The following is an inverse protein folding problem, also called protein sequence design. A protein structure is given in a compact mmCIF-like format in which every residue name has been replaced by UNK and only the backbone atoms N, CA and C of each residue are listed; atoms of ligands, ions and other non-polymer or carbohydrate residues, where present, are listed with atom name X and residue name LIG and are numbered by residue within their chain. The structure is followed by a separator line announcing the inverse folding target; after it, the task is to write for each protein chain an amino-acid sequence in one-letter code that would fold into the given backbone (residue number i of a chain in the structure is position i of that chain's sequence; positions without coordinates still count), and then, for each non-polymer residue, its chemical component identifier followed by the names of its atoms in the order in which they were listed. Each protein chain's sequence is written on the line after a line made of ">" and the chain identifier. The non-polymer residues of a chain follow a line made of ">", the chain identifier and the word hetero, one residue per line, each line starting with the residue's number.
data_IF_918719058738
#
_entry.id   IF_918719058738
#
_cell.length_a   1.000
_cell.length_b   1.000
_cell.length_c   1.000
_cell.angle_alpha   90.00
_cell.angle_beta   90.00
_cell.angle_gamma   90.00
#
_symmetry.space_group_name_H-M   'P 1'
#
loop_
_entity.id
_entity.type
_entity.pdbx_description
1 polymer ?
#
# COMPACT_ATOMS: atom_id res chain seq x y z
N UNK A 1 16.64 -43.68 51.71
CA UNK A 1 16.60 -43.43 50.31
C UNK A 1 15.39 -42.54 50.07
N UNK A 2 15.60 -41.12 49.81
CA UNK A 2 14.44 -40.18 50.09
C UNK A 2 13.82 -40.39 48.23
N UNK A 3 11.97 -40.77 48.67
CA UNK A 3 11.66 -40.79 47.11
C UNK A 3 10.97 -38.92 46.83
N UNK A 4 11.72 -38.26 45.90
CA UNK A 4 11.54 -37.17 45.91
C UNK A 4 10.35 -37.41 44.19
N UNK A 5 8.95 -36.85 45.02
CA UNK A 5 7.79 -36.63 44.40
C UNK A 5 7.57 -35.60 44.20
N UNK A 6 8.02 -35.41 42.77
CA UNK A 6 8.10 -34.18 41.11
C UNK A 6 6.86 -33.86 41.19
N UNK A 7 6.17 -32.41 42.21
CA UNK A 7 5.05 -32.13 42.00
C UNK A 7 4.97 -31.35 40.18
N UNK A 8 3.81 -31.78 39.60
CA UNK A 8 3.83 -31.01 38.23
C UNK A 8 3.95 -29.04 38.84
N UNK A 9 4.70 -28.43 38.35
CA UNK A 9 4.73 -27.17 38.16
C UNK A 9 3.76 -26.45 36.84
N UNK A 10 2.68 -25.88 36.82
CA UNK A 10 1.84 -25.12 35.93
C UNK A 10 2.89 -24.23 35.56
N UNK A 11 3.26 -24.74 33.80
CA UNK A 11 3.84 -23.85 33.20
C UNK A 11 3.06 -23.17 32.98
N UNK A 12 2.47 -21.75 33.67
CA UNK A 12 1.81 -20.76 32.64
C UNK A 12 2.10 -20.38 32.02
N UNK A 13 1.96 -20.79 30.38
CA UNK A 13 2.30 -20.07 29.02
C UNK A 13 1.64 -18.52 29.11
N UNK A 14 2.80 -17.90 29.54
CA UNK A 14 2.49 -16.46 29.47
C UNK A 14 2.43 -15.77 27.53
N UNK A 15 1.87 -16.27 27.74
CA UNK A 15 0.79 -15.68 25.96
C UNK A 15 0.88 -14.36 26.30
N UNK A 16 2.72 -13.52 26.22
CA UNK A 16 2.26 -11.94 25.57
C UNK A 16 3.68 -12.05 24.55
N UNK A 17 2.58 -11.16 23.66
CA UNK A 17 3.46 -10.89 22.28
C UNK A 17 2.35 -10.57 21.05
N UNK A 18 1.28 -9.84 21.31
CA UNK A 18 0.82 -9.31 20.29
C UNK A 18 2.03 -8.16 19.76
N UNK A 19 2.23 -8.42 18.54
CA UNK A 19 3.17 -7.16 18.16
C UNK A 19 2.31 -6.32 17.66
N UNK A 20 2.86 -4.91 17.52
CA UNK A 20 2.06 -3.95 17.34
C UNK A 20 2.39 -3.40 15.38
N UNK A 21 1.21 -3.68 15.32
CA UNK A 21 0.80 -3.24 13.97
C UNK A 21 0.63 -1.66 13.27
N UNK A 22 1.67 -1.46 12.82
CA UNK A 22 1.74 -0.03 11.88
C UNK A 22 1.49 -0.31 10.70
N UNK A 23 0.66 -0.19 9.67
CA UNK A 23 0.12 -0.80 8.53
C UNK A 23 0.29 0.41 7.53
N UNK A 24 1.03 0.50 6.53
CA UNK A 24 0.71 1.61 5.79
C UNK A 24 0.13 1.74 4.65
N UNK A 25 -1.52 1.69 4.59
CA UNK A 25 -2.39 1.20 3.70
C UNK A 25 -2.93 0.07 4.87
N UNK A 26 -4.19 -0.01 5.01
CA UNK A 26 -4.89 -1.43 5.22
C UNK A 26 -4.58 -2.68 4.29
N UNK A 27 -4.41 -3.56 4.91
CA UNK A 27 -3.99 -4.82 3.63
C UNK A 27 -4.94 -4.76 2.27
N UNK A 28 -6.10 -4.86 2.84
CA UNK A 28 -7.53 -3.98 1.81
C UNK A 28 -6.97 -3.37 0.50
N UNK A 29 -6.49 -2.37 0.87
CA UNK A 29 -6.20 -1.21 -0.21
C UNK A 29 -4.78 -2.37 -1.35
N UNK A 30 -3.64 -2.46 -0.39
CA UNK A 30 -2.70 -3.11 -1.36
C UNK A 30 -2.97 -4.20 -2.03
N UNK A 31 -3.70 -5.23 -1.62
CA UNK A 31 -4.68 -6.29 -2.29
C UNK A 31 -5.79 -5.69 -3.46
N UNK A 32 -6.35 -4.73 -3.52
CA UNK A 32 -7.13 -4.32 -4.51
C UNK A 32 -6.28 -3.72 -5.33
N UNK A 33 -5.27 -2.77 -4.93
CA UNK A 33 -4.30 -2.38 -6.01
C UNK A 33 -3.46 -3.00 -7.36
N UNK A 34 -3.19 -3.72 -6.33
CA UNK A 34 -2.03 -4.95 -6.66
C UNK A 34 -2.57 -6.19 -7.70
N UNK A 35 -3.81 -6.32 -7.23
CA UNK A 35 -5.08 -7.36 -8.14
C UNK A 35 -5.71 -6.57 -9.33
N UNK A 36 -6.04 -5.70 -8.91
CA UNK A 36 -6.54 -4.39 -10.01
C UNK A 36 -5.50 -4.21 -11.13
N UNK A 37 -4.18 -4.14 -10.74
CA UNK A 37 -3.27 -3.68 -12.17
C UNK A 37 -2.45 -5.05 -12.38
N UNK A 38 -2.99 -6.21 -12.16
CA UNK A 38 -3.11 -7.08 -12.89
C UNK A 38 -4.13 -6.85 -14.31
N UNK A 39 -5.45 -6.80 -13.83
CA UNK A 39 -6.28 -6.87 -14.88
C UNK A 39 -6.25 -5.74 -15.83
N UNK A 40 -5.05 -4.66 -15.40
CA UNK A 40 -4.86 -3.19 -16.13
C UNK A 40 -3.42 -3.58 -17.16
N UNK A 41 -3.07 -5.13 -16.93
CA UNK A 41 -2.14 -5.11 -18.17
C UNK A 41 -2.08 -5.25 -19.38
N UNK A 42 -1.17 -5.09 -20.43
CA UNK A 42 -1.48 -5.37 -22.07
C UNK A 42 -1.52 -6.79 -22.08
N UNK A 43 -2.11 -7.56 -23.01
CA UNK A 43 -2.16 -9.33 -22.80
C UNK A 43 -1.24 -10.13 -22.48
N UNK A 44 0.24 -9.81 -23.24
CA UNK A 44 1.64 -10.87 -22.61
C UNK A 44 1.76 -11.01 -20.99
N UNK A 45 1.94 -9.46 -20.48
CA UNK A 45 1.93 -9.94 -19.27
C UNK A 45 0.81 -9.74 -17.82
N UNK A 46 -0.49 -9.34 -18.79
CA UNK A 46 -1.56 -9.81 -18.24
C UNK A 46 -1.61 -11.22 -17.90
N UNK A 47 -1.43 -12.05 -18.82
CA UNK A 47 -1.48 -13.62 -18.85
C UNK A 47 -0.71 -13.63 -17.95
N UNK A 48 0.82 -13.38 -17.96
CA UNK A 48 1.14 -13.92 -17.16
C UNK A 48 1.83 -13.26 -15.46
N UNK A 49 1.37 -12.45 -15.63
CA UNK A 49 0.99 -12.33 -14.08
C UNK A 49 -0.12 -12.49 -13.67
N UNK A 50 -1.69 -12.95 -14.54
CA UNK A 50 -2.78 -13.73 -13.41
C UNK A 50 -2.99 -14.95 -13.50
N UNK A 51 -1.16 -16.17 -14.07
CA UNK A 51 -1.13 -17.25 -13.44
C UNK A 51 -0.92 -17.11 -11.99
N UNK A 52 -0.39 -15.66 -11.47
CA UNK A 52 0.34 -15.72 -10.09
C UNK A 52 -1.12 -14.73 -9.25
N UNK A 53 -1.84 -14.49 -9.70
CA UNK A 53 -2.69 -13.28 -9.44
C UNK A 53 -3.02 -13.22 -7.79
N UNK A 54 -2.61 -14.05 -7.50
CA UNK A 54 -3.10 -14.55 -5.84
C UNK A 54 -1.99 -14.20 -5.07
N UNK A 55 -0.91 -14.95 -5.51
CA UNK A 55 0.23 -14.41 -4.85
C UNK A 55 0.93 -13.24 -5.36
N UNK A 56 0.90 -11.94 -6.49
CA UNK A 56 0.88 -10.67 -6.57
C UNK A 56 -0.36 -9.87 -5.63
N UNK A 57 -1.15 -10.22 -5.39
CA UNK A 57 -2.18 -9.61 -4.23
C UNK A 57 -1.75 -10.00 -2.83
N UNK A 58 -1.50 -10.95 -2.03
CA UNK A 58 -0.73 -11.14 -1.00
C UNK A 58 0.75 -10.73 -0.41
N UNK A 59 2.17 -10.76 -1.75
CA UNK A 59 3.05 -10.57 -1.97
C UNK A 59 2.56 -8.57 -1.87
N UNK A 60 1.66 -7.96 -1.73
CA UNK A 60 1.53 -6.47 -1.66
C UNK A 60 1.70 -6.18 -0.52
N UNK A 61 1.73 -7.13 0.84
CA UNK A 61 1.24 -6.71 2.54
C UNK A 61 2.72 -7.10 2.33
N UNK A 62 3.29 -7.72 1.92
CA UNK A 62 4.52 -8.06 2.69
C UNK A 62 5.29 -7.16 2.77
N UNK A 63 5.61 -6.26 2.50
CA UNK A 63 6.44 -5.17 3.04
C UNK A 63 6.10 -4.69 4.44
N UNK A 64 5.07 -3.66 4.57
CA UNK A 64 4.60 -4.14 5.91
C UNK A 64 4.61 -5.38 6.89
N UNK A 65 4.57 -6.46 6.94
CA UNK A 65 5.44 -7.68 7.57
C UNK A 65 6.53 -7.60 7.72
N UNK A 66 7.38 -7.30 6.70
CA UNK A 66 9.04 -6.78 7.03
C UNK A 66 9.08 -5.93 7.83
N UNK A 67 8.39 -4.79 7.95
CA UNK A 67 8.17 -3.67 9.18
C UNK A 67 8.04 -4.28 10.27
N UNK A 68 6.91 -4.72 10.43
CA UNK A 68 5.93 -5.07 11.99
C UNK A 68 6.02 -6.35 12.61
N UNK A 69 6.62 -7.26 11.63
CA UNK A 69 6.84 -8.27 12.36
C UNK A 69 7.85 -9.24 12.10
N UNK A 70 8.71 -8.69 10.98
CA UNK A 70 10.19 -9.14 10.57
C UNK A 70 11.42 -8.57 11.21
N UNK A 71 10.87 -7.39 11.43
CA UNK A 71 11.39 -6.34 12.79
C UNK A 71 12.45 -5.59 11.94
N UNK A 72 12.18 -5.66 10.26
CA UNK A 72 13.64 -5.19 9.35
C UNK A 72 13.28 -3.82 10.02
N UNK A 73 14.45 -3.23 10.37
CA UNK A 73 14.98 -1.82 10.77
C UNK A 73 15.34 -0.87 9.54
N UNK A 74 15.67 -1.61 8.47
CA UNK A 74 15.34 -0.61 7.28
C UNK A 74 14.22 -0.43 6.16
N UNK A 75 13.51 -1.51 6.60
CA UNK A 75 12.06 -0.93 5.80
C UNK A 75 11.23 0.00 6.44
N UNK A 76 10.98 0.69 6.95
CA UNK A 76 9.82 1.68 7.44
C UNK A 76 10.38 2.77 6.45
N UNK A 77 11.37 3.69 6.72
CA UNK A 77 11.77 4.84 5.79
C UNK A 77 11.82 4.26 4.30
N UNK A 78 11.21 3.07 3.86
CA UNK A 78 11.00 2.91 2.51
C UNK A 78 9.69 2.98 1.88
N UNK A 79 8.53 3.35 3.50
CA UNK A 79 6.87 3.33 2.96
C UNK A 79 6.73 4.75 3.07
N UNK A 80 7.50 5.66 2.69
CA UNK A 80 6.97 7.34 3.11
C UNK A 80 8.36 8.53 2.61
N UNK A 81 7.68 9.52 2.84
CA UNK A 81 8.61 10.75 2.46
C UNK A 81 8.01 11.81 3.04
N UNK A 82 8.66 12.56 3.88
CA UNK A 82 7.99 13.55 4.45
C UNK A 82 8.73 15.07 3.68
N UNK A 83 7.68 15.04 2.72
CA UNK A 83 8.10 16.32 1.62
C UNK A 83 8.79 17.46 2.43
N UNK A 84 8.16 18.01 3.75
CA UNK A 84 8.32 19.42 3.86
C UNK A 84 9.39 19.24 4.80
N UNK A 85 10.01 18.39 5.27
CA UNK A 85 11.58 18.30 5.92
C UNK A 85 12.61 18.39 4.71
N UNK A 86 12.56 18.27 3.55
CA UNK A 86 13.62 17.88 2.53
C UNK A 86 14.15 19.62 2.02
N UNK A 87 12.99 20.94 2.70
CA UNK A 87 13.28 21.83 1.67
C UNK A 87 12.69 22.59 0.41
N UNK A 88 13.08 23.11 -0.23
CA UNK A 88 12.60 23.81 -2.05
C UNK A 88 12.14 22.30 -3.02
N UNK A 89 11.28 22.39 -3.06
CA UNK A 89 10.95 21.24 -4.32
C UNK A 89 12.63 20.94 -4.84
N UNK A 90 12.49 22.38 -5.97
CA UNK A 90 13.41 22.48 -6.95
C UNK A 90 14.79 22.17 -6.66
N UNK A 91 15.32 21.48 -5.41
CA UNK A 91 16.50 21.27 -5.32
C UNK A 91 16.39 19.86 -4.38
N UNK A 92 15.54 19.11 -4.29
CA UNK A 92 15.09 17.51 -4.55
C UNK A 92 16.23 16.74 -5.25
N UNK A 93 16.89 15.71 -4.57
CA UNK A 93 17.89 14.58 -5.33
C UNK A 93 16.92 13.91 -6.10
N UNK A 94 17.23 13.87 -7.41
CA UNK A 94 16.53 13.35 -8.25
C UNK A 94 16.87 11.83 -8.35
N UNK A 95 18.08 11.12 -7.50
CA UNK A 95 18.53 9.63 -7.32
C UNK A 95 18.72 9.28 -6.12
N UNK A 96 19.04 8.33 -5.68
CA UNK A 96 19.36 7.91 -4.62
C UNK A 96 21.00 8.50 -4.02
N UNK A 97 21.78 8.55 -5.06
CA UNK A 97 22.91 8.96 -4.90
C UNK A 97 23.12 10.25 -4.61
N UNK A 98 22.72 10.99 -5.22
CA UNK A 98 22.36 12.41 -5.05
C UNK A 98 21.87 13.02 -3.55
N UNK A 99 21.14 11.57 -3.43
CA UNK A 99 20.21 12.32 -1.88
C UNK A 99 21.62 11.87 -0.72
N UNK A 100 22.09 10.82 -0.86
CA UNK A 100 23.10 10.57 0.26
C UNK A 100 24.76 11.36 0.07
N UNK A 101 24.35 12.16 -1.14
CA UNK A 101 25.66 13.13 -1.12
C UNK A 101 24.76 14.29 -0.18
N UNK A 102 23.94 15.00 -0.37
CA UNK A 102 23.10 16.31 0.20
C UNK A 102 22.62 15.76 1.28
N UNK A 103 22.25 14.86 2.07
CA UNK A 103 21.51 14.58 3.37
C UNK A 103 22.29 13.31 4.28
N UNK A 104 22.42 13.34 5.26
CA UNK A 104 22.94 11.73 6.08
C UNK A 104 22.04 10.69 6.22
N UNK A 105 22.70 10.01 6.82
CA UNK A 105 22.26 8.87 6.87
C UNK A 105 20.57 8.46 7.50
N UNK A 106 20.91 9.36 9.13
CA UNK A 106 20.07 9.64 9.95
C UNK A 106 18.92 10.33 9.50
N UNK A 107 18.43 11.31 8.95
CA UNK A 107 18.06 12.59 7.89
C UNK A 107 17.08 11.35 7.10
N UNK A 108 17.92 10.73 6.23
CA UNK A 108 17.00 10.28 5.17
C UNK A 108 15.75 9.02 5.50
N UNK A 109 16.97 8.35 7.16
CA UNK A 109 15.98 7.12 7.68
C UNK A 109 15.12 8.04 8.80
N UNK A 110 15.02 9.38 9.38
CA UNK A 110 13.71 9.40 9.65
C UNK A 110 12.42 10.46 8.78
N UNK A 111 13.00 10.78 7.74
CA UNK A 111 12.01 11.62 6.54
C UNK A 111 11.68 10.78 5.43
N UNK A 112 12.21 9.33 5.29
CA UNK A 112 12.07 8.57 4.26
C UNK A 112 12.51 8.78 2.91
N UNK A 113 12.69 7.62 1.82
CA UNK A 113 13.11 7.32 0.68
C UNK A 113 12.41 6.64 0.03
N UNK A 114 10.91 6.55 -0.06
CA UNK A 114 9.93 6.48 -1.00
C UNK A 114 9.91 6.04 -2.61
N UNK A 115 10.37 7.50 -3.25
CA UNK A 115 10.79 7.72 -4.01
C UNK A 115 11.86 7.10 -4.90
N UNK A 116 12.70 7.25 -4.24
CA UNK A 116 14.13 6.73 -4.50
C UNK A 116 14.06 5.04 -4.64
N UNK A 117 13.50 4.65 -3.50
CA UNK A 117 12.95 3.42 -3.57
C UNK A 117 12.77 2.66 -4.52
N UNK A 118 11.45 3.64 -4.84
CA UNK A 118 10.54 2.95 -6.18
C UNK A 118 11.58 2.74 -7.21
N UNK A 119 12.65 4.00 -7.73
CA UNK A 119 13.55 3.51 -8.49
C UNK A 119 13.94 2.46 -8.63
N UNK A 120 14.56 2.20 -7.51
CA UNK A 120 15.56 1.09 -7.41
C UNK A 120 15.18 0.08 -7.63
N UNK A 121 13.45 -0.37 -7.06
CA UNK A 121 12.74 -1.57 -7.46
C UNK A 121 12.87 -1.17 -9.16
N UNK A 122 12.45 -0.47 -9.81
CA UNK A 122 12.05 -0.43 -10.97
C UNK A 122 13.34 -1.37 -11.95
N UNK A 123 14.69 -0.22 -11.70
CA UNK A 123 16.18 -0.98 -12.31
C UNK A 123 15.87 -2.81 -11.93
N UNK A 124 15.52 -2.70 -10.91
CA UNK A 124 15.78 -4.57 -9.87
C UNK A 124 14.60 -5.31 -11.24
N UNK A 125 13.49 -4.64 -11.23
CA UNK A 125 12.27 -5.49 -11.89
C UNK A 125 12.47 -5.47 -13.57
N UNK A 126 13.26 -4.48 -13.98
CA UNK A 126 13.90 -4.26 -15.31
C UNK A 126 14.99 -5.33 -15.78
N UNK A 127 15.79 -5.75 -14.78
CA UNK A 127 16.83 -6.64 -14.63
C UNK A 127 16.14 -7.95 -14.59
N UNK A 128 15.27 -8.29 -13.85
CA UNK A 128 14.44 -10.06 -13.27
C UNK A 128 13.64 -10.23 -14.92
N UNK A 129 12.85 -9.18 -15.71
CA UNK A 129 12.86 -9.37 -16.86
C UNK A 129 13.34 -9.44 -18.03
N UNK A 130 14.73 -9.09 -18.01
CA UNK A 130 15.86 -9.09 -18.65
C UNK A 130 16.26 -10.10 -18.77
N UNK A 131 16.28 -10.92 -17.56
CA UNK A 131 17.11 -12.33 -17.58
C UNK A 131 15.80 -13.39 -17.08
N UNK A 132 14.70 -13.07 -17.46
CA UNK A 132 13.62 -13.79 -17.30
C UNK A 132 13.90 -15.00 -16.00
N UNK A 133 13.90 -14.07 -14.98
CA UNK A 133 14.09 -14.77 -13.42
C UNK A 133 12.58 -14.62 -12.37
N UNK A 134 11.76 -15.35 -13.23
CA UNK A 134 10.19 -15.64 -12.96
C UNK A 134 9.71 -15.11 -11.43
N UNK A 135 10.37 -15.67 -10.64
CA UNK A 135 10.20 -15.61 -8.84
C UNK A 135 10.70 -14.30 -8.57
N UNK A 136 12.00 -13.44 -9.23
CA UNK A 136 12.10 -12.13 -8.75
C UNK A 136 11.41 -11.25 -9.53
N UNK A 137 10.59 -11.35 -10.55
CA UNK A 137 9.43 -10.89 -10.98
C UNK A 137 8.45 -10.70 -10.87
N UNK A 138 7.82 -11.56 -10.05
CA UNK A 138 6.86 -11.89 -9.13
C UNK A 138 6.62 -11.22 -7.09
N UNK A 139 7.94 -11.24 -7.24
CA UNK A 139 8.15 -10.60 -5.52
C UNK A 139 8.65 -9.31 -5.89
N UNK A 140 9.13 -9.15 -6.59
CA UNK A 140 9.59 -7.34 -6.98
C UNK A 140 8.90 -6.85 -7.48
N UNK A 141 8.19 -6.84 -8.61
CA UNK A 141 6.25 -6.57 -8.94
C UNK A 141 5.76 -6.33 -7.67
N UNK A 142 5.60 -7.10 -6.81
CA UNK A 142 4.47 -7.08 -5.63
C UNK A 142 4.51 -6.02 -4.80
N UNK A 143 6.05 -6.05 -4.46
CA UNK A 143 6.77 -4.95 -3.45
C UNK A 143 6.49 -3.90 -4.05
N UNK A 144 6.83 -3.58 -5.26
CA UNK A 144 6.84 -2.05 -6.03
C UNK A 144 5.29 -1.92 -6.02
N UNK A 145 4.56 -2.28 -6.43
CA UNK A 145 3.22 -1.82 -6.04
C UNK A 145 2.82 -1.40 -4.92
N UNK A 146 2.79 -2.42 -3.89
CA UNK A 146 2.80 -1.58 -2.66
C UNK A 146 3.65 -0.44 -2.30
N UNK A 147 4.77 -0.18 -2.86
CA UNK A 147 5.67 1.12 -2.49
C UNK A 147 4.68 2.60 -3.00
N UNK A 148 4.54 1.76 -4.82
CA UNK A 148 3.52 2.47 -5.13
C UNK A 148 1.98 3.32 -5.15
N UNK A 149 1.39 2.34 -4.09
CA UNK A 149 0.13 2.13 -3.54
C UNK A 149 0.55 3.26 -2.48
N UNK A 150 1.84 3.24 -1.30
CA UNK A 150 1.93 4.16 -0.33
C UNK A 150 2.18 5.30 -0.98
N UNK A 151 2.81 5.89 -2.11
CA UNK A 151 3.11 6.48 -2.78
C UNK A 151 1.89 7.75 -3.09
N UNK A 152 0.46 6.99 -2.94
CA UNK A 152 -0.80 7.67 -3.28
C UNK A 152 -1.75 7.69 -1.78
N UNK A 153 -1.17 7.51 -0.70
CA UNK A 153 -1.76 7.44 0.33
C UNK A 153 -1.06 9.38 0.95
N UNK A 154 -1.76 10.20 0.67
CA UNK A 154 -1.60 11.47 0.86
C UNK A 154 -0.47 11.53 2.27
N UNK A 155 -0.85 11.09 3.33
CA UNK A 155 -0.24 11.40 4.67
C UNK A 155 1.25 10.57 4.88
N UNK A 156 1.59 9.98 3.66
CA UNK A 156 2.60 8.81 3.32
C UNK A 156 4.07 10.13 2.43
N UNK A 157 3.77 11.21 2.38
CA UNK A 157 4.22 12.11 1.80
C UNK A 157 4.32 12.97 2.35
N UNK A 158 3.85 13.43 4.04
CA UNK A 158 4.12 14.70 4.76
C UNK A 158 4.40 14.20 6.47
N UNK A 159 5.26 15.02 6.80
CA UNK A 159 6.01 15.20 8.28
C UNK A 159 4.43 15.37 9.08
N UNK A 160 3.86 15.56 8.56
CA UNK A 160 2.27 15.50 9.91
C UNK A 160 1.11 14.19 9.15
N UNK A 161 1.83 13.05 8.98
CA UNK A 161 1.70 11.74 8.48
C UNK A 161 0.38 11.30 9.58
N UNK A 162 0.20 11.50 11.11
CA UNK A 162 -0.61 11.38 11.22
C UNK A 162 -2.00 12.61 11.84
N UNK A 163 -1.63 13.79 11.53
CA UNK A 163 -2.06 14.62 11.85
C UNK A 163 -1.60 15.35 13.04
N UNK A 164 -0.68 14.77 13.25
CA UNK A 164 -0.09 15.27 14.85
C UNK A 164 0.39 16.54 14.73
N UNK A 165 0.98 17.28 13.61
CA UNK A 165 0.94 18.83 13.52
C UNK A 165 -0.25 19.81 13.71
N UNK A 166 -1.42 18.95 13.35
CA UNK A 166 -2.47 19.85 13.53
C UNK A 166 -4.04 19.64 14.66
N UNK A 167 -3.81 18.46 15.37
CA UNK A 167 -4.42 18.02 16.34
C UNK A 167 -5.24 16.97 15.68
N UNK A 168 -4.98 15.99 14.88
CA UNK A 168 -5.91 15.43 14.20
C UNK A 168 -5.37 14.21 14.20
N UNK A 169 -4.54 13.75 15.34
CA UNK A 169 -4.23 12.68 15.89
C UNK A 169 -5.21 10.92 15.60
N UNK A 170 -4.35 10.15 14.95
CA UNK A 170 -5.32 9.42 14.24
C UNK A 170 -6.16 9.06 12.94
N UNK A 171 -5.84 10.28 11.75
CA UNK A 171 -6.33 10.58 11.08
C UNK A 171 -5.51 9.21 9.60
N UNK A 172 -4.53 9.28 9.86
CA UNK A 172 -3.88 7.96 9.15
C UNK A 172 -4.27 6.72 9.16
N UNK A 173 -4.92 6.49 10.04
CA UNK A 173 -5.45 5.04 10.22
C UNK A 173 -6.91 5.02 9.50
N UNK A 174 -7.64 6.44 10.11
CA UNK A 174 -8.85 6.15 9.52
C UNK A 174 -9.16 6.51 7.85
N UNK A 175 -8.07 7.16 7.44
CA UNK A 175 -7.87 7.13 5.75
C UNK A 175 -7.73 5.94 5.20
N UNK A 176 -6.56 5.27 5.55
CA UNK A 176 -5.75 4.46 4.90
C UNK A 176 -6.20 2.82 5.08
N UNK A 177 -7.16 2.60 6.45
CA UNK A 177 -7.52 1.41 6.48
C UNK A 177 -9.30 1.91 6.75
N UNK A 178 -9.61 2.20 7.49
CA UNK A 178 -11.09 2.19 8.26
C UNK A 178 -11.87 2.91 7.11
N UNK A 179 -11.30 3.69 6.30
CA UNK A 179 -12.27 4.21 4.73
C UNK A 179 -12.04 2.92 3.99
N UNK A 180 -11.39 2.39 3.30
CA UNK A 180 -11.42 1.18 2.25
C UNK A 180 -12.08 0.03 3.07
N UNK A 181 -11.93 -0.74 4.38
CA UNK A 181 -12.48 -1.41 5.07
C UNK A 181 -14.33 -1.16 5.01
N UNK A 182 -14.56 -0.48 5.34
CA UNK A 182 -16.54 0.57 4.54
C UNK A 182 -16.43 0.04 3.93
N UNK A 183 -15.75 1.09 2.87
CA UNK A 183 -15.96 1.35 1.59
C UNK A 183 -15.67 0.94 0.12
N UNK A 184 -14.72 0.12 0.25
CA UNK A 184 -13.84 -0.60 -1.04
C UNK A 184 -14.56 -1.45 -1.67
N UNK A 185 -15.67 -2.36 -0.78
CA UNK A 185 -16.92 -3.11 -1.49
C UNK A 185 -17.72 -2.44 -2.55
N UNK A 186 -17.83 -0.83 -2.23
CA UNK A 186 -19.07 -0.35 -3.23
C UNK A 186 -17.42 0.59 -4.31
N UNK A 187 -16.41 1.16 -3.97
CA UNK A 187 -15.66 0.93 -5.23
C UNK A 187 -15.64 0.46 -6.57
N UNK A 188 -15.14 1.44 -7.76
CA UNK A 188 -14.77 1.01 -8.63
C UNK A 188 -13.48 0.93 -9.21
N UNK A 189 -12.96 -0.18 -9.55
CA UNK A 189 -11.69 -0.12 -9.81
C UNK A 189 -10.80 -0.89 -11.16
N UNK A 190 -12.11 -0.36 -11.86
CA UNK A 190 -11.50 -0.46 -13.37
C UNK A 190 -10.56 1.49 -13.95
N UNK A 191 -9.93 0.97 -14.65
CA UNK A 191 -8.73 1.81 -14.97
C UNK A 191 -8.54 1.26 -16.34
N UNK A 192 -7.82 2.80 -17.10
CA UNK A 192 -7.63 2.37 -18.59
C UNK A 192 -5.85 1.46 -18.69
N UNK A 193 -5.56 0.94 -19.59
CA UNK A 193 -4.94 0.22 -19.46
C UNK A 193 -3.15 0.68 -19.48
N UNK A 194 -2.64 0.08 -18.26
CA UNK A 194 -0.98 0.61 -18.10
C UNK A 194 -0.29 1.15 -19.91
N UNK A 195 0.37 2.16 -19.69
CA UNK A 195 0.95 2.98 -19.89
C UNK A 195 2.78 2.73 -20.03
N UNK A 196 3.70 2.91 -21.24
CA UNK A 196 5.02 2.83 -21.26
C UNK A 196 5.24 4.50 -20.55
N UNK A 197 5.77 4.35 -19.75
CA UNK A 197 6.64 5.76 -19.05
C UNK A 197 8.18 6.28 -19.60
N UNK A 198 8.47 7.11 -20.88
CA UNK A 198 9.34 7.58 -21.24
C UNK A 198 10.69 7.52 -19.99
N UNK A 199 10.30 8.39 -18.88
CA UNK A 199 10.92 9.04 -17.60
C UNK A 199 10.39 8.17 -16.53
N UNK A 200 10.59 7.35 -15.73
CA UNK A 200 10.29 6.51 -14.58
C UNK A 200 10.48 7.10 -13.63
N UNK A 201 11.53 8.42 -13.35
CA UNK A 201 12.24 9.31 -12.46
C UNK A 201 10.99 10.42 -12.03
N UNK A 202 11.10 11.30 -13.03
CA UNK A 202 9.76 12.07 -13.57
C UNK A 202 8.61 10.90 -13.10
N UNK A 203 7.78 10.48 -13.70
CA UNK A 203 6.67 9.76 -13.02
C UNK A 203 6.62 8.97 -11.42
N UNK A 204 8.16 9.02 -11.26
CA UNK A 204 7.67 9.12 -10.03
C UNK A 204 7.38 10.27 -8.63
N UNK A 205 8.17 10.93 -9.50
CA UNK A 205 7.92 12.83 -8.49
C UNK A 205 6.65 13.32 -8.93
N UNK A 206 6.34 12.90 -10.20
CA UNK A 206 4.98 13.62 -10.52
C UNK A 206 4.23 13.35 -9.76
N UNK A 207 4.21 11.72 -9.23
CA UNK A 207 3.28 10.89 -8.49
C UNK A 207 3.06 11.39 -6.87
N UNK A 208 4.55 11.35 -6.54
CA UNK A 208 4.55 11.88 -5.19
C UNK A 208 4.28 13.45 -5.03
N UNK A 209 4.39 14.14 -6.01
CA UNK A 209 3.82 15.97 -5.89
C UNK A 209 2.57 15.83 -5.76
N UNK A 210 1.61 14.96 -7.17
CA UNK A 210 0.07 15.25 -6.79
C UNK A 210 -0.36 14.52 -5.77
N UNK A 211 0.25 13.79 -5.00
CA UNK A 211 -0.77 13.43 -3.99
C UNK A 211 -0.23 13.89 -3.01
N UNK A 212 0.74 14.36 -3.00
CA UNK A 212 0.96 15.39 -1.61
C UNK A 212 0.48 16.72 -1.75
N UNK A 213 -0.16 17.05 -3.05
CA UNK A 213 -1.21 18.06 -3.14
C UNK A 213 -2.94 17.98 -2.64
N UNK A 214 -2.76 16.82 -1.88
CA UNK A 214 -3.83 16.41 -1.60
C UNK A 214 -4.08 16.17 0.32
N UNK A 215 -2.72 16.50 0.84
CA UNK A 215 -2.33 17.02 2.36
C UNK A 215 -3.58 18.03 3.19
N UNK A 216 -3.40 19.48 2.89
CA UNK A 216 -3.83 20.17 2.87
C UNK A 216 -5.09 19.95 2.55
N UNK A 217 -5.73 19.72 1.47
CA UNK A 217 -7.66 19.36 1.36
C UNK A 217 -7.76 18.58 2.51
N UNK A 218 -6.75 17.54 2.61
CA UNK A 218 -7.36 15.97 3.70
C UNK A 218 -7.88 16.82 4.85
N UNK A 219 -6.03 17.09 5.52
CA UNK A 219 -6.78 17.38 6.81
C UNK A 219 -7.49 18.65 7.05
N UNK A 220 -7.45 19.78 6.26
CA UNK A 220 -8.67 20.95 5.93
C UNK A 220 -9.95 20.03 6.25
N UNK A 221 -10.38 19.19 5.64
CA UNK A 221 -11.54 18.18 5.32
C UNK A 221 -11.79 17.52 6.93
N UNK A 222 -10.76 16.84 7.53
CA UNK A 222 -11.18 15.93 9.14
C UNK A 222 -11.27 17.36 9.72
N UNK A 223 -10.37 18.24 9.89
CA UNK A 223 -10.25 19.54 10.66
C UNK A 223 -11.80 19.62 10.95
N UNK A 224 -12.60 20.66 10.06
CA UNK A 224 -13.81 21.01 9.83
C UNK A 224 -14.91 19.69 10.72
N UNK A 225 -14.50 18.56 9.81
CA UNK A 225 -15.70 17.73 10.39
C UNK A 225 -15.65 17.67 12.07
N UNK A 226 -14.15 16.86 12.66
CA UNK A 226 -14.04 17.24 13.69
C UNK A 226 -14.50 17.99 14.71
N UNK A 227 -14.37 19.36 13.94
CA UNK A 227 -14.26 20.76 14.59
C UNK A 227 -16.39 20.54 15.15
N UNK A 228 -16.88 19.93 13.51
CA UNK A 228 -18.31 20.04 13.84
C UNK A 228 -19.29 19.08 14.69
N UNK A 229 -18.36 18.13 15.01
CA UNK A 229 -18.63 16.77 15.82
C UNK A 229 -18.55 16.33 17.35
N UNK A 230 -19.42 16.44 18.26
CA UNK A 230 -19.18 16.26 19.62
C UNK A 230 -18.09 15.15 19.76
N UNK A 231 -16.92 15.03 20.47
CA UNK A 231 -16.14 14.25 21.26
C UNK A 231 -16.34 13.17 21.05
N UNK A 232 -17.74 12.82 21.81
CA UNK A 232 -18.29 11.33 21.84
C UNK A 232 -18.93 10.74 20.75
N UNK A 233 -18.65 11.50 19.38
CA UNK A 233 -19.18 11.11 18.13
C UNK A 233 -18.54 10.50 17.06
N UNK A 234 -17.22 11.04 17.39
CA UNK A 234 -15.86 10.93 16.83
C UNK A 234 -15.79 9.17 16.87
N UNK A 235 -15.55 8.75 17.68
CA UNK A 235 -15.09 7.36 18.36
C UNK A 235 -15.80 6.86 18.79
N UNK A 236 -15.60 5.60 18.88
CA UNK A 236 -16.99 3.92 19.41
C UNK A 236 -15.66 4.26 20.70
N UNK A 237 -17.12 4.15 21.84
CA UNK A 237 -17.13 3.94 23.07
C UNK A 237 -17.16 2.87 23.72
N UNK A 238 -16.53 1.98 24.52
CA UNK A 238 -17.56 0.99 25.43
C UNK A 238 -18.44 1.69 26.42
N UNK A 239 -18.74 0.15 27.16
CA UNK A 239 -19.95 0.85 28.13
C UNK A 239 -19.64 1.54 29.64
N UNK A 240 -17.87 1.74 29.35
CA UNK A 240 -17.51 2.63 30.74
C UNK A 240 -17.65 3.96 30.02
N UNK A 241 -17.44 4.18 28.63
CA UNK A 241 -17.48 5.41 27.63
C UNK A 241 -15.84 5.82 27.56
N UNK A 242 -15.12 4.77 27.85
CA UNK A 242 -13.99 4.85 27.17
C UNK A 242 -13.72 4.51 25.25
N UNK A 243 -12.94 5.28 25.14
CA UNK A 243 -12.32 5.04 23.64
C UNK A 243 -11.88 3.65 23.48
N UNK A 244 -12.53 2.84 22.35
CA UNK A 244 -12.07 1.86 21.72
C UNK A 244 -11.22 2.00 21.25
N UNK A 245 -10.15 1.12 21.29
CA UNK A 245 -8.96 0.88 20.36
C UNK A 245 -9.26 -0.51 19.13
N UNK A 246 -9.15 -0.65 18.39
CA UNK A 246 -8.63 -1.88 17.08
C UNK A 246 -7.12 -2.98 17.91
N UNK A 247 -6.98 -3.88 17.15
CA UNK A 247 -6.28 -5.07 17.73
C UNK A 247 -5.10 -4.73 17.24
N UNK A 248 -4.61 -3.04 16.58
CA UNK A 248 -3.41 -2.58 16.17
C UNK A 248 -3.42 -1.37 17.11
N UNK A 249 -4.28 -0.72 18.50
CA UNK A 249 -3.95 0.07 19.40
C UNK A 249 -3.96 1.62 18.75
N UNK A 250 -4.49 1.53 17.62
CA UNK A 250 -5.27 2.59 17.29
C UNK A 250 -6.75 2.93 17.63
N UNK A 251 -7.10 4.07 17.37
CA UNK A 251 -8.37 4.77 17.85
C UNK A 251 -9.63 4.27 17.10
N UNK A 252 -10.58 3.53 17.49
CA UNK A 252 -11.43 3.36 17.01
C UNK A 252 -12.35 4.51 16.49
N UNK A 253 -12.06 5.14 15.15
CA UNK A 253 -13.37 6.16 14.69
C UNK A 253 -15.12 5.73 14.57
N UNK A 254 -16.03 6.19 14.75
CA UNK A 254 -17.53 5.62 14.55
C UNK A 254 -17.85 5.31 13.49
N UNK A 255 -18.56 4.60 12.64
CA UNK A 255 -19.38 4.63 11.49
C UNK A 255 -19.44 5.84 10.81
N UNK A 256 -20.13 6.96 11.64
CA UNK A 256 -21.08 7.50 11.29
C UNK A 256 -20.01 8.97 10.93
N UNK A 257 -19.12 8.85 11.30
CA UNK A 257 -17.59 10.03 11.62
C UNK A 257 -16.93 8.92 10.23
N UNK A 258 -16.39 8.12 10.04
CA UNK A 258 -15.90 7.50 8.64
C UNK A 258 -17.19 7.89 7.93
N UNK A 259 -18.08 8.07 7.80
CA UNK A 259 -19.00 7.78 6.57
C UNK A 259 -19.31 9.64 6.42
N UNK A 260 -19.15 10.30 7.19
CA UNK A 260 -19.61 11.77 6.76
C UNK A 260 -17.99 11.97 6.55
N UNK A 261 -16.71 11.92 7.15
CA UNK A 261 -15.33 11.94 6.65
C UNK A 261 -15.75 11.62 4.61
N UNK A 262 -15.72 10.68 4.70
CA UNK A 262 -15.45 9.75 3.34
C UNK A 262 -16.57 10.59 2.01
N UNK A 263 -17.54 11.32 2.59
CA UNK A 263 -19.00 11.90 2.27
C UNK A 263 -18.14 13.22 1.36
N UNK A 264 -17.77 13.87 2.40
CA UNK A 264 -16.84 15.36 2.57
C UNK A 264 -15.49 15.26 1.92
N UNK A 265 -14.59 14.26 1.74
CA UNK A 265 -13.93 13.78 0.85
C UNK A 265 -13.92 13.39 -0.41
N UNK A 266 -15.62 13.18 -1.31
CA UNK A 266 -16.13 12.91 -2.39
C UNK A 266 -15.69 12.32 -3.20
N UNK A 267 -14.88 11.21 -2.97
CA UNK A 267 -14.22 9.99 -3.28
C UNK A 267 -12.84 10.31 -3.67
N UNK A 268 -12.01 10.87 -3.10
CA UNK A 268 -10.64 11.31 -2.92
C UNK A 268 -9.52 9.54 -2.93
N UNK A 269 -10.21 9.13 -1.70
CA UNK A 269 -9.78 7.51 -1.51
C UNK A 269 -10.12 6.94 -2.52
N UNK A 270 -11.28 6.45 -3.62
CA UNK A 270 -10.99 5.92 -4.35
C UNK A 270 -10.22 6.51 -5.80
N UNK A 271 -10.43 7.85 -5.79
CA UNK A 271 -9.43 8.32 -6.99
C UNK A 271 -7.79 7.67 -6.77
N UNK A 272 -7.64 7.90 -5.71
CA UNK A 272 -6.27 8.03 -5.21
C UNK A 272 -5.77 6.01 -5.71
N UNK A 273 -6.88 5.16 -5.08
CA UNK A 273 -6.65 3.78 -5.29
C UNK A 273 -6.37 3.75 -6.87
N UNK A 274 -7.32 4.11 -7.37
CA UNK A 274 -7.33 3.69 -8.84
C UNK A 274 -5.75 4.66 -9.99
N UNK A 275 -5.64 5.81 -9.24
CA UNK A 275 -4.44 6.40 -9.45
C UNK A 275 -3.03 5.20 -9.32
N UNK A 276 -2.80 4.67 -8.43
CA UNK A 276 -2.38 3.77 -7.58
C UNK A 276 -2.01 2.25 -8.52
N UNK A 277 -3.33 2.15 -8.92
CA UNK A 277 -3.96 0.82 -9.78
C UNK A 277 -2.86 1.20 -11.12
N UNK A 278 -2.98 2.56 -12.03
CA UNK A 278 -2.90 2.86 -12.79
C UNK A 278 -1.27 3.13 -13.27
N UNK A 279 -0.73 3.66 -11.95
CA UNK A 279 0.83 3.71 -12.17
C UNK A 279 1.41 2.47 -12.13
N UNK A 280 0.65 1.72 -10.78
CA UNK A 280 1.50 0.12 -10.95
C UNK A 280 1.66 -0.76 -12.60
N UNK A 281 0.60 -0.66 -12.62
CA UNK A 281 0.53 -1.18 -14.05
C UNK A 281 1.39 -0.66 -15.43
N UNK A 282 1.23 0.96 -15.32
CA UNK A 282 2.65 1.38 -15.99
C UNK A 282 3.46 0.85 -15.88
N UNK A 283 4.15 1.06 -14.45
CA UNK A 283 5.47 0.56 -13.97
C UNK A 283 6.36 -0.54 -14.63
N UNK A 284 5.04 -1.18 -14.06
CA UNK A 284 5.50 -3.01 -14.32
C UNK A 284 5.49 -3.48 -16.05
N UNK A 285 4.33 -2.56 -16.79
CA UNK A 285 4.84 -2.76 -18.22
C UNK A 285 5.93 -1.73 -18.82
N UNK A 286 6.34 -0.65 -18.38
CA UNK A 286 7.34 -0.07 -18.64
C UNK A 286 8.86 -0.82 -18.04
N UNK A 287 8.98 -1.82 -17.30
CA UNK A 287 9.97 -2.42 -16.88
C UNK A 287 10.27 -3.58 -17.76
N UNK A 288 9.22 -4.24 -18.20
CA UNK A 288 9.24 -5.15 -19.26
C UNK A 288 9.70 -4.46 -20.86
N UNK A 289 8.97 -3.55 -20.86
CA UNK A 289 9.35 -2.77 -22.26
C UNK A 289 10.90 -2.50 -22.51
N UNK A 290 11.76 -1.83 -20.83
CA UNK A 290 12.93 -1.60 -20.85
C UNK A 290 14.02 -2.96 -20.81
N UNK A 291 13.27 -3.91 -20.50
CA UNK A 291 14.05 -4.99 -20.15
C UNK A 291 13.86 -5.77 -22.18
N UNK A 292 13.21 -5.33 -23.08
CA UNK A 292 13.51 -5.78 -24.56
C UNK A 292 12.44 -6.56 -24.79
N UNK A 293 10.67 -6.40 -24.06
CA UNK A 293 9.80 -7.61 -24.41
C UNK A 293 10.28 -8.74 -24.20
N UNK A 294 10.86 -9.38 -23.06
CA UNK A 294 10.87 -10.61 -23.32
C UNK A 294 10.09 -11.40 -23.01
N UNK A 295 9.96 -12.49 -24.10
CA UNK A 295 8.84 -13.36 -23.89
C UNK A 295 8.32 -14.45 -22.77
N UNK A 296 7.60 -14.31 -22.06
CA UNK A 296 7.51 -14.62 -20.51
C UNK A 296 6.11 -16.32 -21.30
N UNK A 297 6.00 -16.35 -22.27
CA UNK A 297 5.10 -17.96 -22.33
C UNK A 297 5.58 -18.97 -21.86
N UNK A 298 7.06 -19.02 -21.73
CA UNK A 298 8.01 -19.93 -21.10
C UNK A 298 8.04 -20.23 -19.92
N UNK A 299 7.50 -19.23 -19.15
CA UNK A 299 7.56 -19.25 -17.88
C UNK A 299 7.03 -19.55 -16.85
N UNK A 300 5.95 -20.25 -17.63
CA UNK A 300 4.74 -21.12 -16.74
C UNK A 300 4.23 -22.72 -17.65
N UNK A 301 3.72 -23.15 -17.11
CA UNK A 301 3.42 -24.62 -17.45
C UNK A 301 2.36 -24.48 -18.52
N UNK A 302 1.98 -24.87 -19.90
CA UNK A 302 0.76 -24.42 -20.39
C UNK A 302 -0.26 -25.13 -20.11
N UNK A 303 -0.37 -26.03 -19.11
CA UNK A 303 -1.60 -26.43 -18.10
C UNK A 303 -2.06 -25.43 -17.47
N UNK A 304 -1.23 -24.49 -16.73
CA UNK A 304 -1.48 -23.21 -15.87
C UNK A 304 -2.53 -22.30 -16.61
N UNK A 305 -1.95 -22.05 -17.81
CA UNK A 305 -1.71 -20.74 -18.86
C UNK A 305 -3.36 -21.26 -19.17
N UNK A 306 -3.60 -22.69 -19.72
CA UNK A 306 -4.79 -22.97 -20.25
C UNK A 306 -6.14 -22.71 -19.41
N UNK A 307 -5.68 -23.39 -18.16
CA UNK A 307 -6.75 -23.08 -16.64
C UNK A 307 -7.18 -21.81 -16.77
N UNK A 308 -6.06 -20.70 -16.78
CA UNK A 308 -7.17 -19.73 -16.12
C UNK A 308 -6.75 -19.11 -17.08
N UNK A 309 -6.64 -19.21 -18.62
CA UNK A 309 -7.69 -18.62 -19.63
C UNK A 309 -9.09 -18.37 -19.63
N UNK A 310 -9.59 -18.97 -19.44
CA UNK A 310 -11.26 -19.24 -19.17
C UNK A 310 -11.52 -18.13 -18.08
N UNK A 311 -10.83 -18.25 -16.81
CA UNK A 311 -11.18 -17.36 -15.63
C UNK A 311 -10.46 -15.85 -15.60
N UNK A 312 -9.83 -15.94 -16.48
CA UNK A 312 -8.96 -14.39 -16.71
C UNK A 312 -10.04 -13.49 -17.78
N UNK A 313 -10.81 -14.58 -18.57
CA UNK A 313 -11.56 -13.95 -19.68
C UNK A 313 -13.32 -14.02 -18.96
N UNK A 314 -13.61 -14.14 -17.99
CA UNK A 314 -14.49 -14.18 -17.00
C UNK A 314 -14.21 -12.97 -16.08
N UNK A 315 -12.92 -12.94 -15.21
CA UNK A 315 -12.74 -11.72 -14.61
C UNK A 315 -12.58 -10.56 -15.19
N UNK A 316 -12.15 -10.82 -16.48
CA UNK A 316 -11.87 -9.38 -17.36
C UNK A 316 -13.31 -8.75 -17.55
N UNK A 317 -14.74 -9.70 -18.01
CA UNK A 317 -16.01 -8.82 -18.16
C UNK A 317 -16.46 -8.31 -16.62
N UNK A 318 -15.80 -9.39 -15.17
CA UNK A 318 -16.16 -8.68 -14.08
C UNK A 318 -15.33 -7.17 -13.55
N UNK A 319 -13.93 -7.03 -14.25
CA UNK A 319 -13.33 -5.95 -14.25
C UNK A 319 -14.03 -4.72 -15.08
N UNK A 320 -14.11 -5.23 -16.36
CA UNK A 320 -15.04 -3.98 -17.05
C UNK A 320 -15.87 -3.16 -16.35
N UNK A 321 -16.65 -3.82 -15.64
CA UNK A 321 -17.60 -2.82 -14.55
C UNK A 321 -17.40 -2.35 -13.62
N UNK A 322 -16.07 -2.92 -12.97
CA UNK A 322 -14.99 -2.23 -12.04
C UNK A 322 -15.20 -2.72 -10.79
N UNK A 323 -15.58 -3.98 -11.04
CA UNK A 323 -15.30 -4.74 -9.81
C UNK A 323 -14.28 -5.90 -9.80
N UNK A 324 -13.88 -6.31 -8.82
CA UNK A 324 -12.67 -7.70 -9.19
C UNK A 324 -13.40 -8.65 -7.97
N UNK A 325 -12.90 -10.10 -8.91
CA UNK A 325 -13.28 -11.01 -7.67
C UNK A 325 -12.37 -11.74 -7.09
N UNK A 326 -13.06 -12.02 -6.20
CA UNK A 326 -12.34 -13.14 -5.10
C UNK A 326 -11.95 -12.14 -3.63
N UNK A 327 -12.30 -11.12 -3.61
CA UNK A 327 -11.72 -10.20 -2.74
C UNK A 327 -13.15 -10.07 -1.76
N UNK A 328 -12.93 -10.49 -0.48
CA UNK A 328 -13.95 -10.40 0.22
C UNK A 328 -13.16 -9.59 1.83
N UNK A 329 -14.33 -8.03 2.49
CA UNK A 329 -13.42 -7.94 3.83
C UNK A 329 -13.88 -8.62 4.54
N UNK A 330 -12.80 -9.50 5.32
CA UNK A 330 -13.36 -9.58 6.35
C UNK A 330 -13.77 -8.86 7.11
N UNK A 331 -15.08 -8.84 7.92
CA UNK A 331 -15.31 -8.02 9.12
C UNK A 331 -14.68 -8.42 10.35
N UNK A 332 -14.56 -7.12 10.86
CA UNK A 332 -13.87 -7.18 12.30
C UNK A 332 -14.59 -8.08 13.16
#
# INVERSE_FOLDING_TARGET
>A
MKNFKIRPTLITLSTLGVALFLLSWGVIGHERINRAAVMALPKPLQTFFYNHIDFITQESTVPDLRRNVLNDKMEPPRHYFDMENFGDVATFPKTMDEAKLKYDEKFLTKNGILPWHIQDLMVKLTKAFKEKRKNEILFIAGDLGHYIADGHMPLHTSDNHDGQNTNQKGIHSLWESRLPELFAKDYKFNVPQGVYLENVEKATWDMIFDTHSLVEPLLAIDKKLRTATPENKIFVTDASGEIVKNKYGGTMYSDEYAKQLHADMNGMVQQQMRKAITVTASFWYTAWVNAGKPDLSGLDTPALTKRNSKLLKKDMKTYAKGDLFGLSNEKE
#
